data_IF_076369866072
#
_entry.id   IF_076369866072
#
_cell.length_a   1.000
_cell.length_b   1.000
_cell.length_c   1.000
_cell.angle_alpha   90.00
_cell.angle_beta   90.00
_cell.angle_gamma   90.00
#
_symmetry.space_group_name_H-M   'P 1'
#
loop_
_entity.id
_entity.type
_entity.pdbx_description
1 polymer ?
#
# COMPACT_ATOMS: atom_id res chain seq x y z
N UNK A 1 -0.97 7.20 7.90
CA UNK A 1 -1.20 6.22 8.98
C UNK A 1 -2.19 6.80 9.98
N UNK A 2 -3.06 6.22 10.73
CA UNK A 2 -3.62 6.74 12.12
C UNK A 2 -2.94 5.96 13.01
N UNK A 3 -2.88 6.75 14.43
CA UNK A 3 -2.20 5.96 15.34
C UNK A 3 -3.55 5.06 16.12
N UNK A 4 -4.02 4.14 15.67
CA UNK A 4 -4.64 3.03 15.69
C UNK A 4 -4.15 2.29 14.91
N UNK A 5 -3.51 2.58 13.39
CA UNK A 5 -2.98 1.75 12.84
C UNK A 5 -2.20 0.80 13.50
N UNK A 6 -2.17 -0.85 13.33
CA UNK A 6 -1.25 -2.04 13.97
C UNK A 6 -0.18 -2.40 13.12
N UNK A 7 0.00 -2.02 11.33
CA UNK A 7 0.79 -2.53 10.39
C UNK A 7 0.92 -1.40 9.43
N UNK A 8 2.29 -1.31 8.96
CA UNK A 8 3.30 -0.13 7.89
C UNK A 8 3.54 -0.31 6.85
N UNK A 9 3.27 0.24 5.57
CA UNK A 9 4.05 -0.26 4.62
C UNK A 9 4.98 0.79 4.12
N UNK A 10 6.17 1.16 4.42
CA UNK A 10 7.38 1.61 4.55
C UNK A 10 8.16 1.71 3.01
N UNK A 11 7.47 2.33 2.15
CA UNK A 11 8.12 2.56 0.75
C UNK A 11 9.31 3.48 0.44
N UNK A 12 10.42 3.35 0.42
CA UNK A 12 11.70 3.99 0.29
C UNK A 12 12.20 4.14 -1.83
N UNK A 13 11.84 5.22 -1.91
CA UNK A 13 12.35 5.78 -3.75
C UNK A 13 13.82 6.50 -2.68
N UNK A 14 14.96 5.79 -3.81
CA UNK A 14 16.02 6.33 -3.56
C UNK A 14 17.14 6.21 -5.43
N UNK A 15 18.12 7.15 -5.44
CA UNK A 15 18.95 6.73 -6.14
C UNK A 15 19.89 6.00 -6.12
N UNK A 16 19.80 4.57 -7.29
CA UNK A 16 20.82 3.38 -7.38
C UNK A 16 22.41 3.93 -6.79
N UNK A 17 22.70 4.92 -6.57
CA UNK A 17 24.37 5.36 -6.32
C UNK A 17 24.07 5.82 -4.90
N UNK A 18 23.16 5.91 -4.25
CA UNK A 18 23.18 6.50 -2.43
C UNK A 18 22.89 5.18 -1.89
N UNK A 19 24.11 4.95 -0.82
CA UNK A 19 24.03 3.92 -0.35
C UNK A 19 22.60 4.10 0.66
N UNK A 20 21.93 3.02 0.98
CA UNK A 20 21.63 2.88 1.43
C UNK A 20 21.31 2.08 2.92
N UNK A 21 21.25 2.90 4.10
CA UNK A 21 21.22 2.74 5.36
C UNK A 21 19.69 2.14 5.94
N UNK A 22 18.90 1.06 5.02
CA UNK A 22 18.14 0.53 5.75
C UNK A 22 17.89 -0.04 7.17
N UNK A 23 19.02 -0.22 7.53
CA UNK A 23 18.79 -0.41 9.30
C UNK A 23 18.30 0.36 10.18
N UNK A 24 18.62 1.75 9.52
CA UNK A 24 18.31 2.83 10.63
C UNK A 24 16.47 3.43 10.31
N UNK A 25 16.00 2.47 9.10
CA UNK A 25 14.87 2.88 8.75
C UNK A 25 13.89 2.00 9.70
N UNK A 26 14.89 0.60 9.66
CA UNK A 26 13.91 -0.76 10.75
C UNK A 26 13.71 -0.08 11.96
N UNK A 27 15.19 0.40 12.45
CA UNK A 27 15.28 0.62 13.78
C UNK A 27 14.47 1.61 14.28
N UNK A 28 13.56 2.42 13.16
CA UNK A 28 12.62 3.72 13.83
C UNK A 28 11.26 2.80 14.21
N UNK A 29 11.06 1.49 13.59
CA UNK A 29 9.74 0.92 13.88
C UNK A 29 9.89 -0.21 14.80
N UNK A 30 8.99 0.05 15.93
CA UNK A 30 8.58 -1.22 17.10
C UNK A 30 7.94 -1.87 16.56
N UNK A 31 8.21 -3.12 16.07
CA UNK A 31 7.57 -3.94 15.26
C UNK A 31 8.06 -4.99 14.55
N UNK A 32 7.56 -5.85 13.82
CA UNK A 32 8.17 -7.12 13.26
C UNK A 32 8.11 -6.97 11.67
N UNK A 33 8.98 -6.63 11.15
CA UNK A 33 9.02 -6.98 9.80
C UNK A 33 8.48 -8.28 9.20
N UNK A 34 7.85 -8.20 8.32
CA UNK A 34 6.96 -9.52 7.04
C UNK A 34 7.41 -9.46 5.87
N UNK A 35 6.99 -11.05 5.22
CA UNK A 35 7.59 -10.52 3.59
C UNK A 35 6.73 -10.07 3.10
N UNK A 36 6.77 -9.20 1.98
CA UNK A 36 5.87 -8.31 1.13
C UNK A 36 4.78 -9.21 0.38
N UNK A 37 4.74 -10.16 0.07
CA UNK A 37 3.65 -11.48 -0.31
C UNK A 37 2.44 -11.43 0.94
N UNK A 38 2.99 -11.30 1.99
CA UNK A 38 1.77 -11.42 3.15
C UNK A 38 0.87 -10.00 3.20
N UNK A 39 1.23 -9.18 2.20
CA UNK A 39 1.03 -7.80 2.25
C UNK A 39 -1.18 -8.16 1.94
N UNK A 40 -1.15 -9.13 1.35
CA UNK A 40 -2.37 -9.32 1.21
C UNK A 40 -3.53 -9.82 2.49
N UNK A 41 -2.55 -10.26 3.55
CA UNK A 41 -3.11 -10.49 4.39
C UNK A 41 -3.55 -9.41 5.81
N UNK A 42 -3.07 -8.60 5.19
CA UNK A 42 -3.62 -7.15 5.90
C UNK A 42 -4.67 -6.39 5.20
N UNK A 43 -4.87 -6.80 4.01
CA UNK A 43 -5.46 -6.00 3.22
C UNK A 43 -6.91 -6.15 3.84
N UNK A 44 -7.65 -4.82 3.65
CA UNK A 44 -9.00 -4.73 4.08
C UNK A 44 -9.77 -4.71 2.52
N UNK A 45 -10.58 -5.27 1.70
CA UNK A 45 -10.88 -5.60 0.27
C UNK A 45 -12.23 -4.73 0.24
N UNK A 46 -13.20 -4.26 1.58
CA UNK A 46 -14.12 -3.56 1.39
C UNK A 46 -13.60 -1.93 2.05
N UNK A 47 -12.76 -1.72 2.55
CA UNK A 47 -12.18 -0.50 2.49
C UNK A 47 -11.44 0.18 1.84
N UNK A 48 -11.05 -0.91 0.74
CA UNK A 48 -10.11 -0.54 -0.75
C UNK A 48 -11.76 -0.11 -1.46
N UNK A 49 -12.79 -1.20 -1.95
CA UNK A 49 -13.41 -1.09 -2.84
C UNK A 49 -14.36 0.23 -2.39
N UNK A 50 -14.79 0.66 -0.97
CA UNK A 50 -15.28 1.83 -0.33
C UNK A 50 -14.46 3.39 -1.40
N UNK A 51 -13.05 3.09 -0.63
CA UNK A 51 -11.83 4.22 -1.41
C UNK A 51 -12.16 4.36 -2.37
N UNK A 52 -12.03 3.32 -3.04
CA UNK A 52 -11.85 3.56 -4.72
C UNK A 52 -13.35 3.45 -5.20
N UNK A 53 -14.11 3.47 -4.96
CA UNK A 53 -16.42 3.50 -5.29
C UNK A 53 -16.37 2.44 -6.28
N UNK A 54 -15.55 1.06 -6.13
CA UNK A 54 -16.14 0.11 -7.18
C UNK A 54 -17.23 -0.59 -6.86
N UNK A 55 -17.64 -1.13 -7.98
CA UNK A 55 -18.97 -1.54 -8.22
C UNK A 55 -18.08 -3.27 -8.11
N UNK A 56 -19.64 -3.94 -7.91
CA UNK A 56 -19.59 -5.35 -7.74
C UNK A 56 -19.17 -6.29 -8.99
N UNK A 57 -19.43 -5.67 -10.30
CA UNK A 57 -19.12 -6.33 -11.43
C UNK A 57 -17.47 -6.01 -11.48
N UNK A 58 -16.86 -5.27 -10.95
CA UNK A 58 -15.52 -4.94 -10.71
C UNK A 58 -14.80 -5.65 -9.86
N UNK A 59 -14.96 -6.98 -9.20
CA UNK A 59 -14.66 -7.35 -7.98
C UNK A 59 -13.49 -8.51 -8.60
N UNK A 60 -13.63 -8.75 -9.80
CA UNK A 60 -12.77 -9.89 -10.61
C UNK A 60 -11.94 -9.23 -10.88
N UNK A 61 -11.47 -7.84 -10.88
CA UNK A 61 -10.25 -6.99 -12.17
C UNK A 61 -10.07 -5.74 -10.95
N UNK A 62 -10.08 -5.87 -9.59
CA UNK A 62 -10.44 -5.14 -8.62
C UNK A 62 -8.94 -4.14 -8.85
N UNK A 63 -7.92 -4.77 -9.31
CA UNK A 63 -6.34 -3.87 -9.54
C UNK A 63 -6.89 -3.00 -10.48
N UNK A 64 -7.22 -3.78 -11.67
CA UNK A 64 -7.44 -2.69 -13.06
C UNK A 64 -8.35 -1.59 -12.13
N UNK A 65 -9.21 -1.69 -12.11
CA UNK A 65 -10.27 -0.81 -11.32
C UNK A 65 -9.44 0.33 -10.53
N UNK A 66 -9.00 0.11 -9.40
CA UNK A 66 -7.96 0.58 -8.81
C UNK A 66 -7.00 1.57 -9.75
N UNK A 67 -6.39 0.87 -10.64
CA UNK A 67 -5.27 1.56 -10.77
C UNK A 67 -5.85 2.43 -12.01
N UNK A 68 -6.79 2.11 -12.51
CA UNK A 68 -7.61 3.04 -13.36
C UNK A 68 -7.95 4.62 -13.51
N UNK A 69 -8.74 4.34 -11.74
CA UNK A 69 -9.13 5.52 -10.87
C UNK A 69 -7.32 6.48 -10.14
N UNK A 70 -6.21 5.52 -10.33
CA UNK A 70 -5.46 6.24 -9.77
C UNK A 70 -4.77 7.17 -11.24
N UNK A 71 -5.18 6.57 -12.11
CA UNK A 71 -4.49 7.13 -13.56
C UNK A 71 -4.83 8.27 -13.84
N UNK A 72 -6.70 8.57 -13.43
CA UNK A 72 -7.70 9.15 -13.95
C UNK A 72 -7.98 10.20 -13.00
N UNK A 73 -7.21 10.54 -12.01
CA UNK A 73 -7.45 11.54 -10.72
C UNK A 73 -7.18 12.53 -10.87
N UNK A 74 -6.40 12.91 -11.81
CA UNK A 74 -6.23 14.70 -11.86
C UNK A 74 -7.07 14.98 -13.54
N UNK A 75 -7.81 14.83 -14.00
CA UNK A 75 -8.43 14.70 -15.29
C UNK A 75 -9.76 14.82 -14.86
N UNK A 76 -10.18 14.43 -13.89
CA UNK A 76 -11.54 14.42 -13.88
C UNK A 76 -11.91 15.45 -12.42
#
# INVERSE_FOLDING_TARGET
MSDSDSAVLIVLVHCKEETQHMSDIIAKVDGQQIPVEDVSMLTDPAKIKKLYKTTPQEDMCLLDAVVCRMATKDVM
#
